data_IF_510652395938
#
_entry.id   IF_510652395938
#
_cell.length_a   1.000
_cell.length_b   1.000
_cell.length_c   1.000
_cell.angle_alpha   90.00
_cell.angle_beta   90.00
_cell.angle_gamma   90.00
#
_symmetry.space_group_name_H-M   'P 1'
#
loop_
_entity.id
_entity.type
_entity.pdbx_description
1 polymer ?
#
# COMPACT_ATOMS: atom_id res chain seq x y z
N UNK A 1 -35.91 43.97 -24.76
CA UNK A 1 -35.98 43.07 -23.26
C UNK A 1 -34.95 41.84 -23.57
N UNK A 2 -34.34 41.75 -23.12
CA UNK A 2 -33.36 40.12 -23.08
C UNK A 2 -34.28 38.95 -22.21
N UNK A 3 -34.10 37.83 -23.83
CA UNK A 3 -35.35 36.67 -23.48
C UNK A 3 -34.28 36.34 -22.34
N UNK A 4 -34.71 35.39 -21.49
CA UNK A 4 -33.82 34.60 -20.69
C UNK A 4 -34.25 33.37 -21.12
N UNK A 5 -33.30 32.22 -21.03
CA UNK A 5 -33.65 30.42 -21.33
C UNK A 5 -32.71 30.09 -20.13
N UNK A 6 -34.07 29.13 -19.51
CA UNK A 6 -33.08 28.41 -17.83
C UNK A 6 -33.48 26.43 -18.68
N UNK A 7 -32.59 26.22 -18.42
CA UNK A 7 -33.17 24.75 -18.86
C UNK A 7 -32.21 23.74 -17.31
N UNK A 8 -33.01 23.20 -16.78
CA UNK A 8 -33.39 22.09 -15.63
C UNK A 8 -33.48 20.47 -16.51
N UNK A 9 -32.65 19.65 -15.40
CA UNK A 9 -32.60 18.25 -16.16
C UNK A 9 -32.58 17.19 -14.56
N UNK A 10 -33.01 16.50 -13.87
CA UNK A 10 -33.00 15.75 -13.08
C UNK A 10 -33.43 14.31 -13.38
N UNK A 11 -32.73 13.53 -13.65
CA UNK A 11 -33.26 12.23 -14.03
C UNK A 11 -33.45 11.94 -15.09
N UNK A 12 -35.19 11.31 -14.88
CA UNK A 12 -36.19 11.63 -16.37
C UNK A 12 -36.68 12.38 -16.66
N UNK A 13 -36.32 13.51 -15.94
CA UNK A 13 -37.30 14.75 -15.91
C UNK A 13 -36.26 16.18 -16.49
N UNK A 14 -37.20 16.95 -17.22
CA UNK A 14 -36.84 18.21 -17.97
C UNK A 14 -37.46 19.35 -18.36
N UNK A 15 -37.50 20.29 -17.42
CA UNK A 15 -37.86 21.43 -17.73
C UNK A 15 -36.73 22.31 -18.64
N UNK A 16 -37.61 23.12 -19.48
CA UNK A 16 -37.31 24.68 -20.06
C UNK A 16 -38.17 25.65 -20.18
N UNK A 17 -37.70 26.48 -19.37
CA UNK A 17 -38.06 27.70 -19.62
C UNK A 17 -37.80 28.96 -20.36
N UNK A 18 -38.34 29.73 -21.21
CA UNK A 18 -37.89 30.68 -22.49
C UNK A 18 -38.89 31.82 -22.28
N UNK A 19 -38.18 32.84 -22.25
CA UNK A 19 -39.54 34.35 -21.74
C UNK A 19 -38.34 35.24 -21.38
N UNK A 20 -39.79 36.31 -21.04
CA UNK A 20 -38.88 37.71 -20.24
C UNK A 20 -38.14 36.80 -19.20
N UNK A 21 -37.33 37.89 -18.84
CA UNK A 21 -36.72 37.38 -17.91
C UNK A 21 -37.40 37.97 -16.51
N UNK A 22 -38.16 38.73 -15.87
CA UNK A 22 -39.04 38.84 -14.68
C UNK A 22 -40.25 37.71 -14.71
N UNK A 23 -40.28 37.23 -15.80
CA UNK A 23 -41.32 35.88 -16.18
C UNK A 23 -40.84 34.84 -15.71
N UNK A 24 -40.07 34.57 -16.55
CA UNK A 24 -38.70 33.37 -16.13
C UNK A 24 -38.73 33.09 -15.07
N UNK A 25 -37.69 34.30 -14.26
CA UNK A 25 -37.58 33.76 -12.53
C UNK A 25 -38.64 33.70 -11.29
N UNK A 26 -39.72 34.69 -11.86
CA UNK A 26 -41.14 34.15 -11.13
C UNK A 26 -41.37 32.90 -10.97
N UNK A 27 -41.07 32.10 -12.01
CA UNK A 27 -42.10 31.00 -12.51
C UNK A 27 -41.20 29.78 -11.89
N UNK A 28 -39.60 29.79 -12.15
CA UNK A 28 -38.41 29.57 -11.95
C UNK A 28 -38.47 29.35 -10.16
N UNK A 29 -39.10 30.58 -9.64
CA UNK A 29 -39.02 30.50 -8.12
C UNK A 29 -40.71 30.02 -7.32
N UNK A 30 -41.13 29.81 -8.08
CA UNK A 30 -42.34 28.94 -8.01
C UNK A 30 -42.73 27.71 -7.80
N UNK A 31 -41.66 27.38 -9.00
CA UNK A 31 -41.54 25.90 -9.08
C UNK A 31 -40.42 25.38 -8.33
N UNK A 32 -39.58 26.02 -7.85
CA UNK A 32 -38.44 25.95 -6.77
C UNK A 32 -39.35 25.61 -5.20
N UNK A 33 -40.32 26.89 -4.94
CA UNK A 33 -40.94 26.72 -3.59
C UNK A 33 -42.44 25.80 -3.59
N UNK A 34 -42.91 25.71 -4.53
CA UNK A 34 -44.25 25.12 -4.50
C UNK A 34 -44.33 23.60 -5.53
N UNK A 35 -43.03 23.43 -6.58
CA UNK A 35 -43.41 22.25 -7.96
C UNK A 35 -42.30 20.90 -6.88
N UNK A 36 -41.36 21.53 -6.82
CA UNK A 36 -39.69 20.58 -6.63
C UNK A 36 -39.84 20.29 -4.43
N UNK A 37 -40.31 21.28 -3.99
CA UNK A 37 -40.74 21.58 -2.66
C UNK A 37 -41.11 19.98 -1.82
N UNK A 38 -42.00 19.22 -2.57
CA UNK A 38 -42.00 17.93 -2.24
C UNK A 38 -41.49 16.59 -3.04
N UNK A 39 -40.64 16.73 -3.46
CA UNK A 39 -39.91 16.23 -4.32
C UNK A 39 -38.05 15.95 -4.02
N UNK A 40 -37.78 16.90 -3.56
CA UNK A 40 -36.89 17.21 -3.59
C UNK A 40 -36.37 17.27 -1.51
N UNK A 41 -37.01 16.63 -0.60
CA UNK A 41 -36.24 17.14 0.47
C UNK A 41 -34.58 16.71 0.17
N UNK A 42 -33.40 17.31 0.78
CA UNK A 42 -31.83 17.18 0.77
C UNK A 42 -30.43 17.99 0.32
N UNK A 43 -31.79 18.28 -0.85
CA UNK A 43 -30.14 19.40 -1.35
C UNK A 43 -30.16 20.61 -1.33
N UNK A 44 -28.74 20.64 -0.94
CA UNK A 44 -28.52 22.61 -0.68
C UNK A 44 -27.99 22.69 -2.69
N UNK A 45 -28.78 23.60 -2.63
CA UNK A 45 -29.00 25.09 -3.77
C UNK A 45 -28.05 25.93 -3.84
N UNK A 46 -26.66 26.02 -3.28
CA UNK A 46 -25.50 27.23 -3.41
C UNK A 46 -25.28 27.02 -4.54
N UNK A 47 -25.21 26.56 -5.75
CA UNK A 47 -24.18 26.55 -6.72
C UNK A 47 -25.31 26.70 -7.95
N UNK A 48 -25.60 28.60 -8.28
CA UNK A 48 -26.49 28.24 -9.62
C UNK A 48 -25.19 29.09 -10.74
N UNK A 49 -25.44 28.34 -11.50
CA UNK A 49 -24.46 28.90 -12.55
C UNK A 49 -25.20 29.99 -14.06
N UNK A 50 -24.79 31.01 -13.33
CA UNK A 50 -25.63 31.64 -14.85
C UNK A 50 -24.84 31.75 -15.98
N UNK A 51 -25.49 31.43 -17.47
CA UNK A 51 -24.86 31.81 -18.40
C UNK A 51 -25.88 32.63 -19.06
N UNK A 52 -24.63 33.98 -19.05
CA UNK A 52 -24.78 35.46 -20.14
C UNK A 52 -24.31 34.80 -21.48
N UNK A 53 -25.31 34.61 -22.29
CA UNK A 53 -24.71 35.04 -24.01
C UNK A 53 -24.96 36.21 -24.29
N UNK A 54 -23.66 37.18 -24.72
CA UNK A 54 -23.93 38.18 -25.67
C UNK A 54 -24.18 38.04 -26.76
N UNK A 55 -24.72 38.06 -28.29
CA UNK A 55 -24.79 37.99 -29.22
C UNK A 55 -23.69 38.43 -30.06
N UNK A 56 -22.95 37.69 -30.77
CA UNK A 56 -21.81 37.85 -31.91
C UNK A 56 -21.90 36.75 -33.05
N UNK A 57 -22.33 37.10 -34.15
CA UNK A 57 -22.08 35.99 -35.39
C UNK A 57 -20.99 35.24 -35.94
N UNK A 58 -21.40 33.88 -36.32
CA UNK A 58 -20.80 33.38 -37.76
C UNK A 58 -20.30 32.35 -37.18
N UNK A 59 -20.44 31.02 -37.32
CA UNK A 59 -20.00 30.07 -38.51
C UNK A 59 -18.81 29.10 -37.21
N UNK A 60 -19.54 27.52 -37.13
CA UNK A 60 -19.06 26.86 -36.02
C UNK A 60 -17.54 26.46 -35.47
N UNK A 61 -16.71 26.28 -34.91
CA UNK A 61 -16.20 25.75 -34.19
C UNK A 61 -16.16 24.60 -33.26
N UNK A 62 -16.02 23.32 -32.90
CA UNK A 62 -16.55 22.42 -32.47
C UNK A 62 -15.48 22.27 -31.21
N UNK A 63 -15.81 22.47 -29.91
CA UNK A 63 -15.25 22.33 -29.11
C UNK A 63 -15.90 21.24 -27.88
N UNK A 64 -14.75 20.42 -27.82
CA UNK A 64 -14.98 19.29 -27.25
C UNK A 64 -16.00 18.76 -26.47
N UNK A 65 -16.13 17.60 -25.57
CA UNK A 65 -16.74 17.31 -24.71
C UNK A 65 -16.31 17.95 -23.31
N UNK A 66 -16.60 18.40 -22.61
CA UNK A 66 -16.59 18.42 -21.30
C UNK A 66 -17.46 17.45 -20.44
N UNK A 67 -16.98 16.38 -20.05
CA UNK A 67 -17.37 15.56 -19.19
C UNK A 67 -17.19 16.12 -17.72
N UNK A 68 -18.96 16.06 -17.39
CA UNK A 68 -19.76 16.76 -15.96
C UNK A 68 -19.90 15.93 -15.05
N UNK A 69 -18.66 15.19 -14.33
CA UNK A 69 -18.86 14.43 -13.38
C UNK A 69 -20.17 14.83 -12.03
N UNK A 70 -20.68 14.07 -12.67
CA UNK A 70 -22.29 14.60 -11.62
C UNK A 70 -21.91 13.52 -10.06
N UNK A 71 -21.70 14.02 -8.80
CA UNK A 71 -22.49 13.30 -7.61
C UNK A 71 -23.69 13.58 -7.10
N UNK A 72 -24.71 12.51 -7.19
CA UNK A 72 -25.36 12.46 -6.14
C UNK A 72 -25.69 12.02 -5.12
N UNK A 73 -27.07 12.65 -4.15
CA UNK A 73 -26.82 12.51 -3.15
C UNK A 73 -26.36 11.57 -2.25
N UNK A 74 -25.98 12.38 -0.97
CA UNK A 74 -24.66 11.23 0.36
C UNK A 74 -25.31 10.19 0.42
N UNK A 75 -24.82 8.75 -0.53
CA UNK A 75 -24.77 7.45 0.18
C UNK A 75 -23.55 6.96 0.71
N UNK A 76 -22.86 8.29 1.49
CA UNK A 76 -22.05 8.30 2.82
C UNK A 76 -22.37 7.28 3.67
N UNK A 77 -22.20 6.38 4.27
CA UNK A 77 -22.26 5.77 5.34
C UNK A 77 -22.14 6.24 6.75
N UNK A 78 -22.26 5.97 7.55
CA UNK A 78 -21.84 7.10 9.25
C UNK A 78 -20.65 6.25 9.33
N UNK A 79 -19.64 7.12 10.38
CA UNK A 79 -18.75 6.64 10.61
C UNK A 79 -18.73 5.81 11.61
N UNK A 80 -19.75 5.41 12.19
CA UNK A 80 -19.89 4.05 12.92
C UNK A 80 -20.38 2.71 11.97
N UNK A 81 -21.00 2.79 10.82
CA UNK A 81 -20.63 2.04 9.78
C UNK A 81 -19.54 1.36 9.37
N UNK A 82 -18.74 2.65 9.37
CA UNK A 82 -17.40 2.64 8.76
C UNK A 82 -16.58 1.97 9.90
N UNK A 83 -16.94 1.79 10.98
CA UNK A 83 -16.04 1.41 11.77
C UNK A 83 -16.40 -0.10 12.03
N UNK A 84 -17.54 -0.11 11.99
CA UNK A 84 -17.87 -1.71 11.89
C UNK A 84 -17.60 -2.71 11.25
N UNK A 85 -18.01 -1.86 9.51
CA UNK A 85 -16.87 -2.96 8.68
C UNK A 85 -15.68 -2.85 8.51
N UNK A 86 -15.02 -2.50 9.22
CA UNK A 86 -13.37 -1.97 8.89
C UNK A 86 -12.64 -1.62 7.67
N UNK A 87 -13.62 -0.63 7.09
CA UNK A 87 -12.97 -0.16 5.86
C UNK A 87 -11.78 0.12 5.20
N UNK A 88 -11.53 1.12 6.63
CA UNK A 88 -10.11 1.91 6.12
C UNK A 88 -9.03 0.59 6.88
N UNK A 89 -8.10 -0.30 5.52
CA UNK A 89 -7.44 -0.93 5.20
C UNK A 89 -6.04 -0.64 6.83
N UNK A 90 -5.59 0.75 6.65
CA UNK A 90 -4.21 0.89 6.99
C UNK A 90 -4.33 2.38 8.11
N UNK A 91 -3.57 2.93 8.41
CA UNK A 91 -3.85 3.81 9.57
C UNK A 91 -3.94 5.29 9.08
N UNK A 92 -2.96 4.93 7.12
CA UNK A 92 -3.21 6.39 6.42
C UNK A 92 -4.68 6.47 6.18
N UNK A 93 -5.07 5.74 5.55
CA UNK A 93 -6.26 5.30 4.96
C UNK A 93 -7.59 5.39 6.35
N UNK A 94 -7.36 5.14 7.44
CA UNK A 94 -8.48 5.62 8.96
C UNK A 94 -8.32 7.33 9.19
N UNK A 95 -7.17 7.98 9.42
CA UNK A 95 -6.44 9.11 9.23
C UNK A 95 -7.08 9.69 7.94
N UNK A 96 -7.62 9.69 6.79
CA UNK A 96 -8.20 10.05 5.68
C UNK A 96 -9.14 10.14 5.67
N UNK A 97 -10.02 9.41 6.43
CA UNK A 97 -11.39 8.97 6.27
C UNK A 97 -12.03 9.75 7.48
N UNK A 98 -11.06 9.83 8.98
CA UNK A 98 -11.65 11.07 9.74
C UNK A 98 -11.58 12.28 9.53
N UNK A 99 -10.38 12.66 8.67
CA UNK A 99 -10.75 14.28 8.30
C UNK A 99 -11.74 14.12 7.23
N UNK A 100 -11.92 13.47 6.42
CA UNK A 100 -13.03 13.40 5.61
C UNK A 100 -14.54 13.89 6.16
N UNK A 101 -14.75 13.00 7.44
CA UNK A 101 -15.95 13.13 8.01
C UNK A 101 -15.80 14.29 9.17
N UNK A 102 -14.56 14.36 9.93
CA UNK A 102 -14.77 15.55 10.50
C UNK A 102 -14.64 17.24 9.85
N UNK A 103 -14.50 17.31 8.43
CA UNK A 103 -14.22 18.57 7.34
C UNK A 103 -15.55 18.66 6.95
N UNK A 104 -16.41 17.95 7.21
CA UNK A 104 -17.97 17.71 6.45
C UNK A 104 -17.95 17.13 4.81
N UNK A 105 -17.45 16.44 4.70
CA UNK A 105 -17.14 15.32 3.12
C UNK A 105 -16.10 16.28 2.78
N UNK A 106 -15.09 17.17 3.27
CA UNK A 106 -14.08 17.87 2.57
C UNK A 106 -14.19 19.24 2.40
N UNK A 107 -15.11 20.23 3.00
CA UNK A 107 -16.11 20.99 2.63
C UNK A 107 -15.03 22.51 3.85
N UNK A 108 -14.66 21.77 5.07
CA UNK A 108 -14.05 22.95 6.30
C UNK A 108 -12.08 22.53 6.21
N UNK A 109 -11.86 23.04 7.06
CA UNK A 109 -10.13 22.80 7.09
C UNK A 109 -10.42 21.47 8.46
N UNK A 110 -9.33 21.33 8.76
CA UNK A 110 -8.84 20.08 10.18
C UNK A 110 -7.41 20.72 10.40
N UNK A 111 -7.80 20.33 11.52
CA UNK A 111 -6.41 20.01 12.42
C UNK A 111 -6.16 18.98 13.26
N UNK A 112 -5.15 18.84 13.37
CA UNK A 112 -4.74 17.31 14.33
C UNK A 112 -5.13 16.87 15.14
N UNK A 113 -6.08 17.92 15.96
CA UNK A 113 -6.92 17.66 17.32
C UNK A 113 -8.33 17.38 16.81
N UNK A 114 -8.76 17.39 15.53
CA UNK A 114 -10.00 17.02 15.09
C UNK A 114 -9.56 15.02 14.73
N UNK A 115 -8.21 14.91 14.16
CA UNK A 115 -8.18 13.49 14.15
C UNK A 115 -8.15 12.99 15.73
N UNK A 116 -7.81 13.17 16.50
CA UNK A 116 -7.67 12.75 18.15
C UNK A 116 -8.67 12.72 18.99
N UNK A 117 -9.60 13.69 18.31
CA UNK A 117 -11.16 13.63 18.92
C UNK A 117 -11.40 11.97 18.02
N UNK A 118 -11.92 12.21 16.42
CA UNK A 118 -11.94 11.15 16.20
C UNK A 118 -11.37 9.76 16.42
N UNK A 119 -10.45 9.44 16.84
CA UNK A 119 -9.14 8.61 17.34
C UNK A 119 -10.24 8.02 18.77
N UNK A 120 -10.67 9.01 19.68
CA UNK A 120 -11.35 9.18 20.91
C UNK A 120 -12.50 8.68 20.84
N UNK A 121 -13.37 9.16 19.89
CA UNK A 121 -14.62 8.92 19.93
C UNK A 121 -15.11 7.25 19.45
N UNK A 122 -14.19 6.99 18.22
CA UNK A 122 -14.02 5.65 17.80
C UNK A 122 -13.29 4.46 18.92
N UNK A 123 -12.53 5.33 20.04
CA UNK A 123 -12.08 3.63 21.11
C UNK A 123 -10.76 3.43 20.21
N UNK A 124 -10.48 3.89 19.31
CA UNK A 124 -8.94 3.22 18.46
C UNK A 124 -7.67 4.77 18.88
N UNK A 125 -7.86 5.38 19.96
CA UNK A 125 -6.79 5.96 20.38
C UNK A 125 -5.52 4.64 21.11
N UNK A 126 -4.53 5.15 20.79
CA UNK A 126 -3.21 4.16 21.53
C UNK A 126 -2.14 5.39 21.61
N UNK A 127 -1.23 4.81 22.11
CA UNK A 127 -0.32 5.66 22.29
C UNK A 127 1.04 5.77 21.17
N UNK A 128 0.87 4.72 20.23
CA UNK A 128 1.64 4.22 18.92
C UNK A 128 0.60 4.79 18.27
N UNK A 129 -0.19 4.99 18.33
CA UNK A 129 -1.17 5.84 16.99
C UNK A 129 -0.91 7.26 17.15
N UNK A 130 -1.14 8.04 18.42
CA UNK A 130 -1.08 9.22 18.62
C UNK A 130 0.39 9.77 18.10
N UNK A 131 1.73 9.19 18.24
CA UNK A 131 3.04 9.21 18.00
C UNK A 131 3.08 9.28 16.81
N UNK A 132 2.61 8.43 15.96
CA UNK A 132 2.82 8.10 14.68
C UNK A 132 1.90 9.24 13.48
N UNK A 133 0.70 10.44 14.24
CA UNK A 133 -0.17 10.73 13.52
C UNK A 133 0.51 11.53 12.38
N UNK A 134 1.38 12.54 13.40
CA UNK A 134 1.84 13.56 12.20
C UNK A 134 2.37 13.37 11.11
N UNK A 135 3.06 11.91 11.13
CA UNK A 135 4.04 11.63 10.14
C UNK A 135 3.26 10.72 9.46
N UNK A 136 1.85 10.33 9.46
CA UNK A 136 0.80 9.91 9.27
C UNK A 136 -0.01 10.36 7.96
N UNK A 137 -0.05 11.94 8.59
CA UNK A 137 -0.37 13.17 7.81
C UNK A 137 0.62 13.73 7.21
N UNK A 138 1.74 14.10 7.46
CA UNK A 138 2.65 14.41 6.21
C UNK A 138 2.76 13.89 5.09
N UNK A 139 2.44 11.99 5.23
CA UNK A 139 2.66 11.05 4.21
C UNK A 139 1.59 11.29 3.47
N UNK A 140 -0.16 11.65 3.70
CA UNK A 140 -1.00 12.40 2.84
C UNK A 140 -0.90 12.81 2.34
N UNK A 141 -0.34 14.29 3.10
CA UNK A 141 -0.05 15.73 2.09
C UNK A 141 1.07 15.32 1.74
N UNK A 142 2.24 14.43 1.24
CA UNK A 142 3.12 13.92 0.12
C UNK A 142 2.80 13.58 -0.97
N UNK A 143 1.00 12.94 -0.39
CA UNK A 143 0.53 11.73 -1.84
C UNK A 143 -0.36 12.90 -2.62
N UNK A 144 -0.39 13.92 -2.23
CA UNK A 144 -1.06 14.92 -3.11
C UNK A 144 -3.07 14.89 -2.54
N UNK A 145 -3.04 14.29 -1.27
CA UNK A 145 -4.47 14.05 -0.29
C UNK A 145 -5.01 15.33 0.20
N UNK A 146 -3.85 15.80 1.37
CA UNK A 146 -4.01 16.73 1.58
C UNK A 146 -3.31 18.13 1.04
N UNK A 147 -4.02 19.10 1.28
CA UNK A 147 -3.37 20.35 1.08
C UNK A 147 -3.13 21.49 2.70
N UNK A 148 -1.86 21.84 2.57
CA UNK A 148 -1.56 22.72 3.83
C UNK A 148 -2.36 24.31 3.20
N UNK A 149 -3.35 24.70 4.39
CA UNK A 149 -3.56 25.88 4.88
C UNK A 149 -3.04 27.29 5.46
N UNK A 150 -2.33 26.82 6.18
CA UNK A 150 -1.27 27.33 7.40
C UNK A 150 -0.34 25.93 8.23
N UNK A 151 0.02 26.74 9.57
CA UNK A 151 1.21 25.48 9.40
C UNK A 151 -0.02 24.43 10.27
N UNK A 152 -1.16 24.75 11.03
CA UNK A 152 -1.94 24.13 11.51
C UNK A 152 -3.20 23.27 10.93
N UNK A 153 -3.20 24.09 10.01
CA UNK A 153 -4.74 23.61 9.47
C UNK A 153 -4.43 22.42 8.16
N UNK A 154 -5.20 21.96 7.65
CA UNK A 154 -4.94 21.08 6.38
C UNK A 154 -6.87 21.42 5.66
N UNK A 155 -6.95 21.10 4.70
CA UNK A 155 -7.62 20.56 3.86
C UNK A 155 -7.55 20.06 2.88
N UNK A 156 -8.50 18.86 2.27
CA UNK A 156 -8.54 17.87 1.89
C UNK A 156 -8.80 18.57 0.10
N UNK A 157 -7.91 18.01 -1.20
CA UNK A 157 -7.78 18.08 -2.45
C UNK A 157 -9.03 17.69 -2.46
N UNK A 158 -9.23 17.48 -4.05
CA UNK A 158 -10.37 16.74 -5.09
C UNK A 158 -9.70 15.30 -4.67
N UNK A 159 -8.37 15.01 -5.09
CA UNK A 159 -8.06 13.47 -4.85
C UNK A 159 -8.07 13.31 -3.31
N UNK A 160 -8.06 13.97 -2.44
CA UNK A 160 -7.77 13.00 -1.18
C UNK A 160 -9.47 12.75 -0.75
N UNK A 161 -10.49 13.81 -1.00
CA UNK A 161 -11.76 13.33 -1.15
C UNK A 161 -12.47 11.97 -1.84
N UNK A 162 -11.91 12.08 -3.48
CA UNK A 162 -12.17 10.95 -4.15
C UNK A 162 -11.51 9.70 -3.97
N UNK A 163 -10.14 9.41 -2.63
CA UNK A 163 -10.07 8.13 -2.50
C UNK A 163 -10.77 8.10 -1.30
N UNK A 164 -10.85 9.45 -0.13
CA UNK A 164 -11.64 8.58 1.12
C UNK A 164 -13.01 7.99 0.80
N UNK A 165 -14.07 8.78 -0.44
CA UNK A 165 -15.21 8.09 -0.82
C UNK A 165 -15.18 6.47 -1.57
N UNK A 166 -14.02 6.73 -2.32
CA UNK A 166 -13.93 4.97 -2.60
C UNK A 166 -13.76 4.11 -1.62
N UNK A 167 -12.72 4.93 -0.27
CA UNK A 167 -12.53 3.98 0.83
C UNK A 167 -14.10 3.88 1.72
N UNK A 168 -14.77 4.26 1.58
CA UNK A 168 -15.91 4.43 2.64
C UNK A 168 -17.40 3.59 1.87
N UNK A 169 -17.05 3.59 0.78
CA UNK A 169 -17.86 2.89 -0.11
C UNK A 169 -18.04 1.51 -0.68
N UNK A 170 -16.43 0.90 -0.60
CA UNK A 170 -16.22 -0.21 -0.70
C UNK A 170 -16.67 -1.27 -0.16
N UNK A 171 -17.11 -2.36 -0.99
CA UNK A 171 -17.43 -3.47 -0.01
C UNK A 171 -17.14 -4.16 1.14
N UNK A 172 -15.65 -4.47 1.08
CA UNK A 172 -14.68 -4.76 1.77
C UNK A 172 -13.22 -3.90 2.13
N UNK A 173 -12.40 -4.01 3.03
CA UNK A 173 -11.42 -3.53 2.79
C UNK A 173 -10.74 -4.21 2.53
N UNK A 174 -9.80 -3.33 1.28
CA UNK A 174 -8.93 -4.00 0.42
C UNK A 174 -7.89 -4.92 1.30
N UNK A 175 -7.16 -5.67 0.78
CA UNK A 175 -6.08 -6.18 2.26
C UNK A 175 -4.78 -5.57 1.63
N UNK A 176 -4.65 -4.77 2.50
CA UNK A 176 -3.36 -3.71 2.09
C UNK A 176 -2.06 -5.19 1.71
N UNK A 177 -0.86 -5.20 0.82
CA UNK A 177 -0.17 -5.94 0.03
C UNK A 177 0.72 -5.22 1.70
N UNK A 178 1.27 -6.38 2.45
CA UNK A 178 1.43 -6.25 3.40
C UNK A 178 3.12 -6.26 3.47
N UNK A 179 3.94 -5.02 3.30
CA UNK A 179 4.95 -4.70 3.45
C UNK A 179 5.44 -5.30 4.25
N UNK A 180 6.10 -6.10 4.05
CA UNK A 180 7.14 -6.74 5.76
C UNK A 180 7.47 -5.38 6.07
N UNK A 181 8.07 -5.52 7.49
CA UNK A 181 8.12 -4.00 8.67
C UNK A 181 9.60 -4.11 7.86
N UNK A 182 9.87 -2.62 7.19
CA UNK A 182 11.07 -1.91 7.10
C UNK A 182 11.47 -1.89 8.62
N UNK A 183 12.59 -2.82 8.65
CA UNK A 183 13.34 -2.06 9.76
C UNK A 183 14.44 -1.20 9.41
N UNK A 184 14.25 0.47 10.75
CA UNK A 184 15.25 1.05 10.40
C UNK A 184 16.63 0.95 10.00
N UNK A 185 17.07 1.13 8.89
CA UNK A 185 18.58 1.45 8.78
C UNK A 185 18.48 2.54 7.88
N UNK A 186 19.38 3.11 8.16
CA UNK A 186 20.08 4.27 7.80
C UNK A 186 20.59 4.51 6.31
N UNK A 187 20.05 5.54 5.89
CA UNK A 187 20.02 5.86 4.74
C UNK A 187 21.07 5.89 3.74
N UNK A 188 21.42 5.06 3.00
CA UNK A 188 22.47 5.69 2.08
C UNK A 188 21.83 5.41 0.37
N UNK A 189 21.96 6.47 -0.68
CA UNK A 189 21.51 6.63 -1.74
C UNK A 189 21.94 5.66 -2.61
N UNK A 190 21.25 4.80 -3.39
CA UNK A 190 21.73 4.38 -4.88
C UNK A 190 20.50 4.31 -5.81
N UNK A 191 20.58 5.06 -7.16
CA UNK A 191 19.17 4.32 -7.64
C UNK A 191 19.19 2.73 -8.24
N UNK A 192 17.94 2.57 -8.99
CA UNK A 192 17.43 1.42 -9.64
C UNK A 192 17.56 -0.30 -9.17
N UNK A 193 16.74 -0.87 -9.13
CA UNK A 193 16.28 -1.77 -9.92
C UNK A 193 14.73 -2.69 -9.95
N UNK A 194 14.45 -2.96 -10.67
CA UNK A 194 13.39 -3.79 -10.73
C UNK A 194 12.95 -5.16 -10.41
N UNK A 195 11.89 -5.03 -9.53
CA UNK A 195 11.92 -6.08 -8.42
C UNK A 195 10.90 -7.08 -9.29
N UNK A 196 11.86 -8.04 -10.04
CA UNK A 196 11.16 -9.66 -9.93
C UNK A 196 10.14 -10.20 -8.97
N UNK A 197 9.13 -10.74 -9.44
CA UNK A 197 8.19 -11.47 -8.64
C UNK A 197 9.07 -12.80 -7.74
N UNK A 198 9.14 -12.94 -6.48
CA UNK A 198 9.85 -14.23 -5.75
C UNK A 198 8.57 -15.11 -5.85
N UNK A 199 8.94 -15.97 -6.89
CA UNK A 199 8.18 -17.47 -6.99
C UNK A 199 9.02 -17.89 -5.69
N UNK A 200 7.13 -18.54 -4.79
CA UNK A 200 7.42 -19.57 -3.67
C UNK A 200 7.92 -20.49 -4.36
N UNK A 201 9.59 -21.02 -4.51
CA UNK A 201 10.07 -21.92 -4.99
C UNK A 201 9.46 -23.21 -3.59
N UNK A 202 9.20 -24.22 -3.76
CA UNK A 202 8.62 -25.36 -2.78
C UNK A 202 10.25 -25.76 -3.02
N UNK A 203 10.45 -25.94 -2.05
CA UNK A 203 11.66 -26.76 -1.64
C UNK A 203 11.68 -28.35 -1.66
N UNK A 204 12.41 -28.88 -2.13
CA UNK A 204 12.18 -30.30 -1.72
C UNK A 204 13.42 -31.10 -1.15
N UNK A 205 13.42 -32.09 -0.57
CA UNK A 205 14.33 -32.77 0.03
C UNK A 205 14.76 -34.19 -0.84
N UNK A 206 16.22 -34.08 -1.39
CA UNK A 206 16.72 -35.28 -2.29
C UNK A 206 16.55 -36.34 -1.66
N UNK A 207 16.21 -37.43 -2.24
CA UNK A 207 16.23 -38.60 -1.66
C UNK A 207 17.68 -39.31 -1.88
N UNK A 208 17.85 -39.08 -2.99
CA UNK A 208 19.52 -39.92 -3.36
C UNK A 208 20.88 -39.15 -3.38
N UNK A 209 20.80 -38.19 -2.26
CA UNK A 209 21.97 -37.31 -1.42
C UNK A 209 22.01 -38.24 -0.23
N UNK A 210 23.34 -38.68 -0.25
CA UNK A 210 24.07 -40.15 0.56
C UNK A 210 24.91 -38.77 1.43
N UNK A 211 24.10 -38.19 2.75
CA UNK A 211 24.83 -37.62 3.57
C UNK A 211 25.39 -38.52 4.56
N UNK A 212 25.07 -39.92 4.97
CA UNK A 212 25.65 -40.59 5.36
C UNK A 212 26.52 -41.81 4.83
N UNK A 213 27.57 -41.56 4.08
CA UNK A 213 28.22 -42.39 3.45
C UNK A 213 29.15 -43.12 4.07
N UNK A 214 29.58 -44.92 3.90
CA UNK A 214 30.21 -45.51 4.57
C UNK A 214 31.79 -45.14 4.56
N UNK A 215 32.20 -44.80 3.37
CA UNK A 215 33.25 -44.76 3.51
C UNK A 215 34.13 -43.13 3.51
N UNK A 216 32.96 -42.25 4.05
CA UNK A 216 33.68 -41.00 4.80
C UNK A 216 32.58 -40.40 5.41
N UNK A 217 33.66 -39.19 6.23
CA UNK A 217 32.64 -39.27 7.40
C UNK A 217 31.63 -38.03 7.29
N UNK A 218 30.55 -38.71 7.89
CA UNK A 218 28.84 -38.30 7.60
C UNK A 218 28.70 -36.80 7.79
N UNK A 219 27.75 -36.19 7.08
CA UNK A 219 27.73 -34.85 7.75
C UNK A 219 27.21 -34.36 8.87
N UNK A 220 26.70 -35.13 9.78
CA UNK A 220 26.14 -34.61 10.99
C UNK A 220 27.90 -35.06 11.84
N UNK A 221 28.80 -35.50 11.91
CA UNK A 221 30.02 -35.37 12.56
C UNK A 221 30.86 -34.85 11.90
N UNK A 222 31.29 -34.37 10.62
CA UNK A 222 31.72 -33.00 10.54
C UNK A 222 31.27 -31.63 10.38
N UNK A 223 30.01 -31.48 11.18
CA UNK A 223 29.28 -30.45 11.45
C UNK A 223 29.45 -30.12 12.57
N UNK A 224 29.62 -31.46 13.44
CA UNK A 224 29.88 -31.25 15.00
C UNK A 224 31.44 -31.08 15.82
N UNK A 225 32.46 -31.07 14.86
CA UNK A 225 33.51 -30.62 14.89
C UNK A 225 33.83 -29.04 14.63
N UNK A 226 32.72 -28.00 14.22
CA UNK A 226 32.63 -26.77 14.19
C UNK A 226 31.46 -25.96 14.99
N UNK A 227 32.01 -25.03 15.42
CA UNK A 227 31.10 -24.26 16.28
C UNK A 227 30.42 -23.51 15.56
N UNK A 228 29.61 -23.90 15.38
CA UNK A 228 28.32 -22.74 14.34
C UNK A 228 27.51 -21.59 15.19
N UNK A 229 27.84 -20.59 15.11
CA UNK A 229 26.87 -19.64 16.04
C UNK A 229 26.02 -18.85 14.54
N UNK A 230 25.63 -19.09 13.66
CA UNK A 230 24.98 -18.29 12.72
C UNK A 230 24.25 -19.67 11.57
N UNK A 231 23.22 -19.14 10.79
CA UNK A 231 22.88 -20.57 10.03
C UNK A 231 23.52 -19.63 8.55
N UNK A 232 24.47 -18.45 8.31
CA UNK A 232 25.21 -18.50 7.57
C UNK A 232 26.44 -19.22 7.43
N UNK A 233 27.52 -19.45 8.67
CA UNK A 233 27.89 -20.28 9.32
C UNK A 233 27.66 -21.79 8.61
N UNK A 234 27.01 -21.77 9.00
CA UNK A 234 26.36 -23.32 8.50
C UNK A 234 25.92 -23.74 7.39
N UNK A 235 25.76 -22.74 6.57
CA UNK A 235 25.63 -23.34 5.39
C UNK A 235 26.55 -22.74 4.78
N UNK A 236 27.93 -22.47 5.18
CA UNK A 236 29.06 -22.15 4.66
C UNK A 236 30.03 -23.47 4.88
N UNK A 237 29.59 -24.46 6.15
CA UNK A 237 29.86 -24.97 6.37
C UNK A 237 29.38 -26.65 5.79
N UNK A 238 28.21 -26.49 5.38
CA UNK A 238 27.68 -27.68 4.80
C UNK A 238 28.19 -27.28 3.31
N UNK A 239 28.10 -26.29 2.90
CA UNK A 239 28.90 -26.29 1.52
C UNK A 239 30.09 -26.95 1.18
N UNK A 240 30.58 -26.79 2.00
CA UNK A 240 31.79 -27.41 1.99
C UNK A 240 32.33 -28.78 2.39
N UNK A 241 31.24 -29.48 3.36
CA UNK A 241 31.07 -30.76 3.37
C UNK A 241 30.87 -31.06 1.56
N UNK A 242 29.89 -30.58 0.94
CA UNK A 242 29.15 -31.30 0.27
C UNK A 242 30.56 -31.16 -1.06
N UNK A 243 31.44 -30.50 -1.05
CA UNK A 243 32.32 -30.06 -2.54
C UNK A 243 33.45 -31.00 -2.06
N UNK A 244 33.66 -30.39 -0.63
CA UNK A 244 35.12 -31.43 -0.69
C UNK A 244 35.19 -33.08 0.12
N UNK A 245 34.26 -33.20 0.74
CA UNK A 245 33.82 -34.97 1.07
C UNK A 245 32.99 -35.82 -0.32
N UNK A 246 32.09 -34.70 -0.22
CA UNK A 246 30.87 -35.62 -1.38
C UNK A 246 31.70 -35.25 -2.78
N UNK A 247 32.46 -34.42 -3.03
CA UNK A 247 32.66 -34.00 -4.43
C UNK A 247 31.59 -33.99 -5.20
N UNK A 248 30.22 -33.03 -4.75
CA UNK A 248 29.53 -32.63 -5.64
C UNK A 248 29.92 -31.24 -6.20
N UNK A 249 29.90 -31.34 -7.94
CA UNK A 249 30.62 -29.88 -8.39
C UNK A 249 29.32 -28.75 -8.52
N UNK A 250 28.04 -29.31 -8.19
CA UNK A 250 27.20 -28.50 -8.48
C UNK A 250 26.09 -28.28 -7.16
N UNK A 251 26.26 -27.42 -6.01
CA UNK A 251 25.69 -27.41 -4.96
C UNK A 251 24.18 -26.64 -5.42
N UNK A 252 23.17 -27.14 -4.95
CA UNK A 252 21.81 -26.26 -5.44
C UNK A 252 21.18 -26.10 -4.21
N UNK A 253 20.45 -25.31 -3.90
CA UNK A 253 19.58 -24.67 -2.79
C UNK A 253 18.85 -25.69 -2.24
N UNK A 254 18.45 -26.79 -3.07
CA UNK A 254 17.84 -28.32 -2.27
C UNK A 254 18.70 -29.05 -2.08
N UNK A 255 19.93 -28.86 -1.98
CA UNK A 255 21.32 -29.87 -1.23
C UNK A 255 21.17 -29.16 0.33
N UNK A 256 21.69 -28.17 0.17
CA UNK A 256 21.27 -27.41 1.38
C UNK A 256 20.27 -27.24 2.03
N UNK A 257 19.27 -27.37 1.66
CA UNK A 257 17.64 -27.20 2.29
C UNK A 257 17.67 -29.06 2.47
N UNK A 258 18.25 -30.23 2.28
CA UNK A 258 18.07 -31.39 2.41
C UNK A 258 19.56 -31.47 3.53
N UNK A 259 20.18 -30.95 3.35
CA UNK A 259 21.25 -31.06 4.79
C UNK A 259 21.14 -30.63 6.15
N UNK A 260 20.37 -29.25 5.76
CA UNK A 260 19.33 -28.66 6.90
C UNK A 260 18.11 -29.96 7.90
N UNK A 261 17.69 -30.35 6.69
CA UNK A 261 16.75 -31.16 6.91
C UNK A 261 17.20 -32.27 7.53
N UNK A 262 18.36 -33.47 7.05
CA UNK A 262 19.10 -34.54 8.30
C UNK A 262 20.03 -33.91 9.31
N UNK A 263 20.65 -32.80 9.68
CA UNK A 263 21.15 -32.32 10.92
C UNK A 263 19.87 -32.09 11.55
N UNK A 264 18.71 -32.02 11.28
CA UNK A 264 17.48 -32.14 11.97
C UNK A 264 17.49 -30.40 13.41
N UNK A 265 18.30 -29.17 12.07
CA UNK A 265 18.18 -27.86 12.05
C UNK A 265 17.02 -27.31 12.15
N UNK A 266 16.74 -26.71 12.97
CA UNK A 266 15.32 -25.67 13.01
C UNK A 266 15.54 -24.80 11.43
N UNK A 267 14.58 -25.44 10.43
CA UNK A 267 14.56 -24.69 9.66
C UNK A 267 14.10 -23.24 9.20
N UNK A 268 14.86 -22.11 8.91
CA UNK A 268 14.21 -21.13 8.77
C UNK A 268 13.03 -20.92 7.72
N UNK A 269 11.66 -20.09 7.59
CA UNK A 269 10.18 -20.24 6.99
C UNK A 269 11.08 -19.40 6.02
N UNK A 270 11.86 -18.61 5.82
CA UNK A 270 12.31 -17.58 4.48
C UNK A 270 13.73 -18.28 4.39
N UNK A 271 13.56 -19.50 3.92
CA UNK A 271 15.04 -20.51 3.68
C UNK A 271 16.01 -19.72 2.26
N UNK A 272 15.37 -19.78 1.46
CA UNK A 272 15.87 -18.74 0.39
C UNK A 272 16.37 -17.81 0.31
N UNK A 273 15.80 -16.26 1.37
CA UNK A 273 16.39 -15.53 1.95
C UNK A 273 17.62 -15.44 3.24
N UNK A 274 17.58 -16.50 3.24
CA UNK A 274 18.61 -17.15 4.61
C UNK A 274 19.90 -16.88 3.60
N UNK A 275 19.87 -17.83 2.78
CA UNK A 275 20.92 -18.19 1.69
C UNK A 275 21.29 -16.94 0.63
N UNK A 276 20.34 -16.04 0.03
CA UNK A 276 20.68 -14.77 -0.37
C UNK A 276 21.45 -13.79 0.34
N UNK A 277 20.77 -13.55 1.71
CA UNK A 277 21.72 -12.95 2.67
C UNK A 277 23.34 -13.18 2.88
N UNK A 278 23.40 -15.02 3.09
CA UNK A 278 24.81 -15.35 3.08
C UNK A 278 25.75 -14.35 2.22
N UNK A 279 24.73 -14.74 0.63
CA UNK A 279 25.76 -14.17 -0.13
C UNK A 279 25.68 -12.24 -0.34
N UNK A 280 24.59 -11.59 0.01
CA UNK A 280 24.82 -10.18 -0.05
C UNK A 280 25.07 -9.50 0.85
N UNK A 281 24.71 -10.23 2.16
CA UNK A 281 25.10 -9.63 3.93
C UNK A 281 26.58 -10.36 4.49
N UNK A 282 26.83 -11.13 4.04
CA UNK A 282 27.97 -11.67 4.82
C UNK A 282 29.34 -11.58 4.00
N UNK A 283 28.99 -11.86 2.55
CA UNK A 283 29.32 -12.06 1.58
C UNK A 283 30.46 -13.42 1.24
N UNK A 284 29.90 -14.35 2.05
CA UNK A 284 30.39 -15.74 2.31
C UNK A 284 30.13 -17.15 1.28
N UNK A 285 29.21 -16.98 0.40
CA UNK A 285 28.49 -17.50 -0.94
C UNK A 285 28.94 -16.78 -1.88
N UNK A 286 28.83 -17.29 -3.05
CA UNK A 286 28.56 -16.56 -4.51
C UNK A 286 27.91 -17.52 -5.24
N UNK A 287 26.65 -16.95 -6.26
CA UNK A 287 26.16 -17.84 -7.16
C UNK A 287 25.95 -17.05 -8.19
N UNK A 288 25.46 -17.08 -9.63
CA UNK A 288 24.81 -16.51 -10.67
C UNK A 288 23.31 -16.79 -10.67
N UNK A 289 23.56 -18.29 -10.60
CA UNK A 289 21.82 -19.22 -10.62
C UNK A 289 21.47 -19.95 -9.27
N UNK A 290 20.99 -20.15 -8.44
CA UNK A 290 20.46 -20.73 -7.48
C UNK A 290 20.88 -21.96 -7.31
N UNK A 291 21.39 -22.60 -9.19
CA UNK A 291 21.37 -24.30 -9.11
C UNK A 291 22.69 -24.42 -8.63
N UNK A 292 24.01 -23.53 -8.69
CA UNK A 292 25.31 -23.78 -8.55
C UNK A 292 25.60 -22.78 -7.21
N UNK A 293 25.82 -22.89 -6.84
CA UNK A 293 26.10 -22.20 -5.13
C UNK A 293 27.47 -22.64 -4.31
N UNK A 294 28.19 -21.64 -4.63
CA UNK A 294 30.19 -21.64 -4.23
C UNK A 294 30.81 -21.11 -3.23
N UNK A 295 31.47 -21.04 -2.59
CA UNK A 295 32.23 -20.28 -0.93
C UNK A 295 32.83 -19.70 -2.39
N UNK A 296 32.70 -17.97 -1.60
CA UNK A 296 33.58 -17.42 -1.59
C UNK A 296 34.71 -17.50 -1.02
N UNK A 297 35.89 -16.63 -1.93
CA UNK A 297 37.37 -16.73 -0.96
C UNK A 297 36.83 -16.07 0.76
N UNK A 298 35.95 -15.27 1.00
CA UNK A 298 36.04 -15.00 2.80
C UNK A 298 35.35 -16.17 3.01
N UNK A 299 34.41 -16.93 2.54
CA UNK A 299 33.69 -17.60 3.20
C UNK A 299 34.58 -19.68 3.26
N UNK A 300 35.59 -19.76 2.51
CA UNK A 300 35.83 -20.71 2.43
C UNK A 300 37.60 -20.20 3.53
N UNK A 301 37.66 -18.71 3.35
CA UNK A 301 38.36 -18.55 5.08
C UNK A 301 38.00 -18.76 6.27
N UNK A 302 36.64 -18.79 6.52
CA UNK A 302 36.07 -18.96 7.34
C UNK A 302 35.94 -19.89 7.62
N UNK A 303 35.74 -20.92 7.30
CA UNK A 303 35.26 -22.30 7.46
C UNK A 303 36.92 -22.73 7.86
N UNK A 304 37.64 -22.60 7.43
CA UNK A 304 39.46 -22.85 7.51
C UNK A 304 39.77 -22.10 9.12
N UNK A 305 39.72 -20.84 8.95
CA UNK A 305 40.92 -19.95 9.68
C UNK A 305 39.44 -19.61 10.69
N UNK A 306 38.09 -19.05 11.12
CA UNK A 306 37.75 -18.40 11.91
C UNK A 306 36.03 -18.91 12.70
N UNK A 307 35.80 -20.50 12.26
CA UNK A 307 35.14 -21.16 12.70
C UNK A 307 35.44 -22.19 13.46
N UNK A 308 36.12 -22.06 14.90
CA UNK A 308 36.45 -22.66 15.64
C UNK A 308 36.37 -23.68 15.74
N UNK A 309 37.48 -24.82 15.31
CA UNK A 309 37.39 -26.47 15.13
C UNK A 309 37.36 -26.74 16.44
N UNK A 310 35.96 -27.45 17.20
CA UNK A 310 36.30 -28.28 18.17
C UNK A 310 37.19 -29.13 17.97
N UNK A 311 38.29 -29.47 19.42
CA UNK A 311 39.22 -30.65 19.59
C UNK A 311 38.24 -31.61 20.16
#
# INVERSE_FOLDING_TARGET
MGNLRIKLKYKSFEIELEGDKDTVQSEFKDIKENGLGNIVMGVDMSETTYLVEQPESGIPKQIAQAESIDFTDSDVPSLKDVLMKQLPSSEREWILVYAYYATEFGSKPFTSKNILEAYESTKRKTTSRHANMSQNIKALFNKGYFSALNDEEFILTNDGKHQANEIITRTHSTPLKQKKPKSKATKSNTKSNKTSKTSSSKFVVLRDLNLRPTDKVSLTDYVKNYEIKSNGDRIIVIINYLKEILKIDKVTINHIYTAFFVLKCKIPASFYQVVANTKSRSNLIDFNKVDDIKLSTQGSNRVRLDIVKKK
#
